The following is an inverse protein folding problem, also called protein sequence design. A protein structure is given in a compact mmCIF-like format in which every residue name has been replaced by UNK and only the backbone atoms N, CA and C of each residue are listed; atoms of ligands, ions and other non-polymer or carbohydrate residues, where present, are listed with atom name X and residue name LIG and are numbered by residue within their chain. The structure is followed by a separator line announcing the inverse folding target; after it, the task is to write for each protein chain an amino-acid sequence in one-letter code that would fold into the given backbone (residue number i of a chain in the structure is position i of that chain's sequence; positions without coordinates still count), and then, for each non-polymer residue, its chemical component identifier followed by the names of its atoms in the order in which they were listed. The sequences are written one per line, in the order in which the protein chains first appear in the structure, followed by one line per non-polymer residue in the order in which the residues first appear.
data_IF_746853732106
#
_entry.id   IF_746853732106
#
_cell.length_a   1.000
_cell.length_b   1.000
_cell.length_c   1.000
_cell.angle_alpha   90.00
_cell.angle_beta   90.00
_cell.angle_gamma   90.00
#
_symmetry.space_group_name_H-M   'P 1'
#
loop_
_entity.id
_entity.type
_entity.pdbx_description
1 polymer ?
#
# COMPACT_ATOMS: atom_id res chain seq x y z
N UNK A 1 5.76 -4.65 -5.35
CA UNK A 1 5.40 -3.19 -5.08
C UNK A 1 4.62 -3.34 -4.30
N UNK A 2 4.16 -2.28 -3.34
CA UNK A 2 3.29 -2.11 -2.32
C UNK A 2 2.27 -0.66 -3.25
N UNK A 3 1.17 -0.79 -2.15
CA UNK A 3 0.15 0.69 -2.03
C UNK A 3 -0.09 1.22 -0.57
N UNK A 4 -0.38 2.45 -0.66
CA UNK A 4 -0.82 2.99 0.72
C UNK A 4 0.04 2.43 1.74
N UNK A 5 1.17 2.91 1.97
CA UNK A 5 2.27 2.67 3.22
C UNK A 5 1.68 3.32 4.24
N UNK A 6 1.29 4.48 3.94
CA UNK A 6 0.52 5.41 5.41
C UNK A 6 2.01 5.20 6.37
N UNK A 7 2.46 6.20 6.39
CA UNK A 7 3.73 5.97 7.15
C UNK A 7 3.17 7.36 8.29
N UNK A 8 2.99 6.97 9.70
CA UNK A 8 2.93 7.67 11.16
C UNK A 8 0.69 7.55 11.13
N UNK A 9 0.45 6.79 10.30
CA UNK A 9 -1.41 6.98 10.62
C UNK A 9 -1.66 6.70 12.01
N UNK A 10 -1.00 5.54 12.95
CA UNK A 10 -1.25 4.85 13.49
C UNK A 10 -0.96 5.84 14.84
N UNK A 11 0.32 6.59 14.84
CA UNK A 11 0.77 7.81 15.62
C UNK A 11 -0.53 8.83 15.56
N UNK A 12 -0.69 9.62 14.30
CA UNK A 12 -1.82 10.09 14.30
C UNK A 12 -3.09 10.11 15.02
N UNK A 13 -3.70 8.47 14.98
CA UNK A 13 -5.01 7.95 15.88
C UNK A 13 -4.72 8.19 16.85
N UNK A 14 -3.72 7.92 17.37
CA UNK A 14 -3.56 7.85 18.79
C UNK A 14 -3.48 9.11 19.64
N UNK A 15 -3.11 10.12 19.09
CA UNK A 15 -2.73 11.34 19.25
C UNK A 15 -4.09 11.81 19.19
N UNK A 16 -5.55 11.59 18.50
CA UNK A 16 -6.83 11.63 18.67
C UNK A 16 -7.38 10.62 19.47
N UNK A 17 -7.10 10.35 20.26
CA UNK A 17 -7.70 9.49 21.85
C UNK A 17 -7.95 7.83 20.79
N UNK A 18 -7.91 7.78 19.90
CA UNK A 18 -8.16 6.34 19.56
C UNK A 18 -7.53 5.28 20.01
N UNK A 19 -8.13 4.63 20.49
CA UNK A 19 -7.33 3.23 21.03
C UNK A 19 -6.83 2.11 19.80
N UNK A 20 -5.74 2.10 19.36
CA UNK A 20 -5.34 1.74 18.38
C UNK A 20 -4.29 -0.08 19.38
N UNK A 21 -4.46 -0.76 18.89
CA UNK A 21 -3.52 -1.79 18.93
C UNK A 21 -1.70 -1.71 18.84
N UNK A 22 -0.82 -2.10 19.88
CA UNK A 22 0.58 -1.28 19.31
C UNK A 22 1.19 -2.02 17.99
N UNK A 23 1.80 -1.22 17.66
CA UNK A 23 2.36 -1.88 16.55
C UNK A 23 2.85 -1.05 15.68
N UNK A 24 1.94 -0.43 14.96
CA UNK A 24 1.85 1.29 13.91
C UNK A 24 2.59 0.78 12.86
N UNK A 25 3.17 1.79 12.53
CA UNK A 25 4.39 1.98 11.33
C UNK A 25 5.06 0.90 11.51
N UNK A 26 5.96 0.57 12.98
CA UNK A 26 6.90 -0.51 13.24
C UNK A 26 6.32 -2.03 12.28
N UNK A 27 5.15 -2.58 12.59
CA UNK A 27 5.03 -3.75 12.65
C UNK A 27 4.53 -3.74 10.97
N UNK A 28 4.03 -2.64 9.77
CA UNK A 28 4.39 -2.62 8.96
C UNK A 28 5.60 -2.81 7.97
N UNK A 29 6.82 -1.92 8.90
CA UNK A 29 7.78 -1.96 8.68
C UNK A 29 8.61 -3.75 8.55
N UNK A 30 8.16 -4.26 9.62
CA UNK A 30 8.60 -5.63 10.50
C UNK A 30 8.35 -6.15 8.64
N UNK A 31 6.51 -6.62 8.43
CA UNK A 31 6.21 -7.36 7.69
C UNK A 31 6.74 -7.17 6.17
N UNK A 32 7.22 -5.52 6.09
CA UNK A 32 8.13 -5.62 4.57
C UNK A 32 9.14 -5.86 4.65
N UNK A 33 10.11 -6.21 5.77
CA UNK A 33 11.24 -6.68 6.15
C UNK A 33 11.15 -8.16 5.96
N UNK A 34 9.96 -8.88 6.11
CA UNK A 34 9.90 -10.17 6.03
C UNK A 34 10.31 -10.79 4.70
N UNK A 35 8.97 -9.75 4.00
CA UNK A 35 9.09 -9.97 2.58
C UNK A 35 10.47 -9.56 1.91
N UNK A 36 10.82 -8.76 1.81
CA UNK A 36 12.29 -8.45 1.50
C UNK A 36 13.26 -9.91 1.96
N UNK A 37 13.28 -10.15 2.86
CA UNK A 37 14.16 -11.43 3.18
C UNK A 37 13.72 -12.74 2.49
N UNK A 38 12.49 -13.16 2.37
CA UNK A 38 12.03 -14.41 1.80
C UNK A 38 12.29 -14.31 0.23
N UNK A 39 12.42 -12.86 -0.23
CA UNK A 39 12.17 -12.63 -1.91
C UNK A 39 13.66 -11.74 -2.03
N UNK A 40 14.60 -12.23 -3.61
CA UNK A 40 15.66 -11.23 -3.82
C UNK A 40 14.47 -10.13 -4.13
N UNK A 41 15.19 -8.92 -3.81
CA UNK A 41 14.21 -7.71 -4.06
C UNK A 41 14.87 -6.85 -3.99
N UNK A 42 15.82 -6.05 -5.53
CA UNK A 42 16.43 -5.09 -5.51
C UNK A 42 15.29 -3.37 -5.12
N UNK A 43 14.45 -3.89 -5.81
CA UNK A 43 13.82 -2.33 -5.88
C UNK A 43 12.22 -2.59 -5.70
N UNK A 44 12.05 -1.62 -4.37
CA UNK A 44 10.33 -1.41 -3.97
C UNK A 44 9.83 -0.47 -4.49
N UNK A 45 8.54 -0.47 -5.30
CA UNK A 45 7.52 0.82 -5.71
C UNK A 45 6.61 0.48 -4.59
N UNK A 46 6.83 1.63 -4.58
CA UNK A 46 5.34 2.12 -3.73
C UNK A 46 4.43 3.23 -4.37
N UNK A 47 2.90 2.78 -4.59
CA UNK A 47 1.89 3.08 -5.64
C UNK A 47 1.60 4.41 -4.68
N UNK A 48 2.01 5.20 -4.05
CA UNK A 48 1.01 6.62 -3.99
C UNK A 48 1.09 6.10 -2.08
N UNK A 49 0.56 7.39 -1.22
CA UNK A 49 0.22 7.22 -0.45
C UNK A 49 0.96 6.61 0.93
N UNK A 50 2.26 7.23 0.69
CA UNK A 50 3.52 7.13 1.59
C UNK A 50 3.59 7.57 3.16
N UNK A 51 3.02 8.59 2.74
CA UNK A 51 2.51 9.42 4.01
C UNK A 51 1.51 9.57 4.73
N UNK A 52 1.00 9.71 5.96
CA UNK A 52 0.10 10.16 6.62
C UNK A 52 0.23 11.37 7.59
N UNK A 53 1.39 10.79 8.66
CA UNK A 53 1.84 11.82 9.55
C UNK A 53 2.48 13.05 9.30
N UNK A 54 2.26 14.28 9.79
CA UNK A 54 3.83 15.32 9.91
C UNK A 54 4.85 14.81 9.86
N UNK A 55 5.52 14.43 9.09
CA UNK A 55 7.31 14.51 9.39
C UNK A 55 7.77 14.80 10.26
N UNK A 56 8.07 15.67 10.79
CA UNK A 56 8.67 16.52 12.10
C UNK A 56 8.43 16.15 12.99
N UNK A 57 9.67 15.75 13.83
CA UNK A 57 9.54 14.75 15.26
C UNK A 57 8.99 13.55 15.46
N UNK A 58 8.65 12.78 14.48
CA UNK A 58 7.45 11.85 14.78
C UNK A 58 8.48 10.36 15.23
N UNK A 59 7.82 9.69 16.27
CA UNK A 59 8.09 8.81 16.10
C UNK A 59 8.39 7.30 15.51
N UNK A 60 7.72 7.60 14.08
CA UNK A 60 7.76 6.71 13.20
C UNK A 60 7.96 7.25 12.19
N UNK A 61 9.06 8.67 11.91
CA UNK A 61 10.48 8.95 11.03
C UNK A 61 11.12 8.51 11.65
N UNK A 62 11.68 7.70 13.25
CA UNK A 62 13.06 7.19 13.48
C UNK A 62 12.94 5.72 13.34
N UNK A 63 11.87 5.51 13.27
CA UNK A 63 11.59 3.41 12.62
C UNK A 63 11.53 3.54 11.07
N UNK A 64 11.25 4.22 10.17
CA UNK A 64 11.59 4.40 8.80
C UNK A 64 13.34 4.97 9.21
N UNK A 65 13.86 5.68 9.32
CA UNK A 65 15.63 5.98 9.47
C UNK A 65 16.51 4.51 9.54
N UNK A 66 15.78 3.82 10.77
CA UNK A 66 16.81 2.74 11.01
C UNK A 66 16.09 1.49 10.37
N UNK A 67 15.04 1.43 9.69
CA UNK A 67 14.61 0.62 8.97
C UNK A 67 15.36 0.69 7.36
N UNK A 68 15.45 1.88 6.86
CA UNK A 68 16.44 2.43 5.65
C UNK A 68 17.59 1.94 5.88
N UNK A 69 18.30 2.21 7.03
CA UNK A 69 19.38 1.93 6.99
C UNK A 69 20.45 0.42 6.86
N UNK A 70 19.36 -0.47 7.43
CA UNK A 70 19.38 -2.26 7.27
C UNK A 70 19.21 -2.34 5.75
N UNK A 71 18.23 -1.51 5.12
CA UNK A 71 17.98 -2.26 3.55
C UNK A 71 18.47 -1.35 2.93
N UNK A 72 20.07 -0.39 2.94
CA UNK A 72 20.63 0.95 2.53
C UNK A 72 20.76 0.43 0.96
N UNK A 73 21.01 -1.02 0.74
CA UNK A 73 20.81 -1.40 -0.96
C UNK A 73 19.70 -1.24 -1.43
N UNK A 74 18.76 -1.64 -0.95
CA UNK A 74 17.84 -1.23 -1.60
C UNK A 74 16.37 -0.48 -2.17
N UNK A 75 16.93 -0.08 -3.38
CA UNK A 75 15.93 1.02 -4.16
C UNK A 75 14.96 1.35 -3.91
N UNK A 76 13.76 2.49 -3.19
CA UNK A 76 12.91 2.61 -3.21
C UNK A 76 12.25 3.78 -4.07
N UNK A 77 11.66 3.74 -4.69
CA UNK A 77 10.19 4.52 -5.81
C UNK A 77 9.13 4.82 -5.39
N UNK A 78 8.22 6.05 -4.92
CA UNK A 78 7.28 6.08 -4.26
C UNK A 78 6.63 7.16 -6.11
N UNK A 79 5.91 6.62 -6.40
CA UNK A 79 4.75 7.49 -7.11
C UNK A 79 4.28 8.27 -6.37
N UNK A 80 3.57 9.60 -6.51
CA UNK A 80 2.74 10.96 -5.88
C UNK A 80 1.43 10.02 -5.65
N UNK A 81 0.86 10.06 -4.35
CA UNK A 81 -0.94 9.72 -3.64
C UNK A 81 -0.88 10.90 -3.17
N UNK A 82 -2.35 11.03 -3.03
CA UNK A 82 -3.12 12.57 -2.57
C UNK A 82 -2.88 12.96 -1.26
N UNK A 83 -2.35 11.93 -0.42
CA UNK A 83 -1.82 12.31 1.20
C UNK A 83 -0.46 13.01 1.20
N UNK A 84 0.72 12.82 -0.37
CA UNK A 84 2.27 12.84 -0.16
C UNK A 84 2.56 14.11 -0.29
N UNK A 85 1.39 15.45 0.20
CA UNK A 85 2.00 16.37 -0.41
C UNK A 85 3.50 16.87 0.90
N UNK A 86 3.89 16.17 2.02
CA UNK A 86 4.84 16.58 2.24
C UNK A 86 5.95 15.79 1.95
N UNK A 87 5.98 14.33 1.21
CA UNK A 87 6.74 13.59 0.55
C UNK A 87 8.34 14.32 -0.01
N UNK A 88 8.11 14.93 -1.00
CA UNK A 88 9.50 15.95 -1.55
C UNK A 88 10.07 16.36 -0.42
N UNK A 89 9.68 16.75 1.12
CA UNK A 89 10.47 17.50 2.04
C UNK A 89 10.64 16.52 3.10
N UNK A 90 10.19 15.28 3.28
CA UNK A 90 10.31 14.46 4.56
C UNK A 90 11.70 13.56 4.27
N UNK A 91 12.34 13.46 3.46
CA UNK A 91 14.09 13.03 3.33
C UNK A 91 14.27 11.71 3.78
N UNK A 92 12.97 10.89 3.20
CA UNK A 92 12.97 9.15 3.10
C UNK A 92 13.92 8.71 2.68
N UNK A 93 14.74 8.86 1.87
CA UNK A 93 15.78 8.23 1.57
C UNK A 93 14.98 7.45 0.15
N UNK A 94 14.35 7.81 -0.30
CA UNK A 94 13.39 7.47 -1.29
C UNK A 94 13.60 8.19 -2.75
N UNK A 95 13.39 7.89 -3.98
CA UNK A 95 13.28 8.44 -5.22
C UNK A 95 11.76 8.75 -5.51
N UNK A 96 10.87 10.15 -5.79
CA UNK A 96 10.04 10.64 -6.07
C UNK A 96 10.17 10.18 -7.62
N UNK A 97 9.03 8.98 -8.46
CA UNK A 97 8.30 8.94 -9.57
C UNK A 97 7.63 9.59 -10.45
N UNK A 98 7.46 10.56 -9.49
CA UNK A 98 5.84 11.47 -10.08
C UNK A 98 4.76 10.93 -10.04
N UNK A 99 3.82 11.16 -11.15
CA UNK A 99 2.10 10.66 -11.50
C UNK A 99 2.20 9.23 -11.86
N UNK A 100 3.08 8.66 -12.61
CA UNK A 100 3.00 7.41 -13.13
C UNK A 100 4.14 6.76 -13.56
N UNK A 101 4.39 5.68 -13.91
CA UNK A 101 5.75 4.91 -14.16
C UNK A 101 5.53 3.60 -15.05
N UNK A 102 5.70 3.64 -16.05
CA UNK A 102 5.25 2.64 -17.15
C UNK A 102 6.56 1.38 -16.64
N UNK A 103 6.22 0.33 -16.80
CA UNK A 103 6.75 -0.68 -16.64
C UNK A 103 6.60 -1.89 -17.46
N UNK A 104 7.30 -1.86 -19.12
CA UNK A 104 6.81 -3.35 -19.55
C UNK A 104 5.40 -2.74 -20.02
N UNK A 105 4.09 -3.65 -20.01
CA UNK A 105 3.24 -3.83 -20.24
C UNK A 105 2.23 -2.63 -18.83
N UNK A 106 3.30 -2.79 -18.43
CA UNK A 106 1.84 -2.07 -17.00
C UNK A 106 1.92 -0.70 -16.74
N UNK A 107 1.16 0.00 -16.34
CA UNK A 107 1.11 1.58 -16.11
C UNK A 107 0.78 1.48 -14.29
N UNK A 108 2.08 2.05 -13.89
CA UNK A 108 2.13 1.99 -12.04
C UNK A 108 1.25 3.34 -11.84
N UNK A 109 0.63 3.61 -10.82
CA UNK A 109 0.05 4.88 -10.52
C UNK A 109 -0.67 4.94 -9.06
N UNK A 110 -1.24 5.97 -8.39
CA UNK A 110 -2.21 6.14 -7.13
C UNK A 110 -3.43 5.96 -7.71
N UNK A 111 -3.50 6.70 -8.46
CA UNK A 111 -5.37 6.53 -8.64
C UNK A 111 -5.88 5.81 -9.60
N UNK A 112 -7.07 5.06 -9.44
CA UNK A 112 -7.92 3.32 -10.18
C UNK A 112 -8.55 4.60 -11.39
N UNK A 113 -7.86 4.88 -12.60
CA UNK A 113 -8.41 5.26 -13.93
C UNK A 113 -7.75 3.77 -14.99
N UNK A 114 -8.45 3.82 -15.63
CA UNK A 114 -7.90 3.18 -17.01
C UNK A 114 -7.50 3.72 -17.73
N UNK A 115 -6.09 2.76 -18.32
CA UNK A 115 -5.08 3.61 -19.65
C UNK A 115 -5.75 2.77 -20.90
N UNK A 116 -5.73 3.51 -21.93
CA UNK A 116 -5.66 3.13 -23.60
C UNK A 116 -5.31 1.64 -23.85
N UNK A 117 -4.31 1.28 -23.30
CA UNK A 117 -3.88 0.67 -23.92
C UNK A 117 -2.64 -0.30 -23.05
N UNK A 118 -2.89 0.17 -21.50
CA UNK A 118 -1.79 -0.32 -20.94
C UNK A 118 -2.16 -1.18 -19.54
N UNK A 119 -2.05 -1.90 -18.95
CA UNK A 119 -3.04 -2.52 -18.16
C UNK A 119 -2.20 -1.66 -16.45
N UNK A 120 -3.15 -1.27 -15.76
CA UNK A 120 -2.72 -0.36 -14.78
C UNK A 120 -2.39 -1.16 -13.45
N UNK A 121 -1.90 -0.77 -13.11
CA UNK A 121 -1.52 -1.19 -11.49
C UNK A 121 -1.38 -0.21 -10.36
N UNK A 122 -2.41 0.07 -9.39
CA UNK A 122 -2.82 0.74 -8.32
C UNK A 122 -3.45 1.11 -7.03
N UNK A 123 -3.22 1.84 -6.29
CA UNK A 123 -3.46 2.01 -5.16
C UNK A 123 -4.96 2.30 -4.71
N UNK A 124 -5.17 3.54 -3.59
CA UNK A 124 -5.65 4.73 -2.69
C UNK A 124 -7.41 4.22 -2.72
N UNK A 125 -7.50 2.74 -3.04
CA UNK A 125 -8.87 2.63 -2.25
C UNK A 125 -9.47 2.05 -1.60
N UNK A 126 -8.53 1.04 -0.86
CA UNK A 126 -8.07 -0.03 -0.27
C UNK A 126 -9.24 -1.30 -0.67
N UNK A 127 -9.14 -1.58 -1.56
CA UNK A 127 -10.26 -3.24 -1.42
C UNK A 127 -10.20 -3.91 -0.56
N UNK A 128 -11.44 -4.60 -0.12
CA UNK A 128 -11.72 -5.02 1.11
C UNK A 128 -12.71 -6.37 0.28
N UNK A 129 -12.22 -7.55 0.44
CA UNK A 129 -12.98 -8.61 0.36
C UNK A 129 -14.08 -9.25 1.48
N UNK A 130 -15.24 -9.63 1.24
CA UNK A 130 -16.13 -10.18 2.74
C UNK A 130 -16.21 -11.36 1.60
N UNK A 131 -15.59 -12.65 3.13
CA UNK A 131 -15.81 -13.76 2.53
C UNK A 131 -17.39 -14.30 3.54
N UNK A 132 -18.56 -15.15 2.25
CA UNK A 132 -19.52 -15.76 2.96
C UNK A 132 -19.61 -16.56 4.49
N UNK A 133 -19.77 -15.91 4.90
CA UNK A 133 -20.61 -16.65 6.82
C UNK A 133 -19.48 -15.67 7.95
N UNK A 134 -18.52 -15.13 7.79
CA UNK A 134 -17.46 -14.45 8.07
C UNK A 134 -17.89 -12.63 8.16
N UNK A 135 -17.47 -12.31 9.86
CA UNK A 135 -18.24 -11.15 10.07
C UNK A 135 -16.82 -10.15 9.43
N UNK A 136 -15.63 -10.46 9.72
CA UNK A 136 -14.65 -9.74 9.44
C UNK A 136 -14.10 -9.58 7.94
N UNK A 137 -13.34 -8.57 7.41
CA UNK A 137 -12.65 -8.26 6.08
C UNK A 137 -11.66 -8.70 5.65
N UNK A 138 -11.20 -8.82 4.37
CA UNK A 138 -10.21 -9.15 4.49
C UNK A 138 -8.91 -7.71 3.31
N UNK A 139 -8.23 -7.39 3.59
CA UNK A 139 -7.29 -6.92 2.35
C UNK A 139 -7.70 -7.62 0.94
N UNK A 140 -8.00 -7.09 -0.48
CA UNK A 140 -7.94 -8.05 -1.56
C UNK A 140 -7.38 -7.08 -2.52
N UNK A 141 -7.15 -7.62 -3.46
CA UNK A 141 -6.70 -7.27 -4.74
C UNK A 141 -7.75 -7.34 -5.66
N UNK A 142 -8.63 -6.16 -6.25
CA UNK A 142 -9.57 -5.89 -7.03
C UNK A 142 -9.25 -5.78 -8.60
N UNK A 143 -9.61 -7.03 -9.08
CA UNK A 143 -8.42 -6.90 -10.65
C UNK A 143 -9.96 -7.10 -11.73
N UNK A 144 -9.89 -6.13 -12.40
CA UNK A 144 -10.96 -5.27 -13.30
C UNK A 144 -10.33 -5.79 -15.20
N UNK A 145 -11.14 -5.14 -15.44
CA UNK A 145 -10.08 -5.37 -17.25
C UNK A 145 -9.51 -4.50 -17.53
N UNK A 146 -8.50 -4.39 -17.68
CA UNK A 146 -6.74 -3.50 -17.99
C UNK A 146 -6.35 -3.00 -16.40
N UNK A 147 -7.44 -2.75 -15.30
CA UNK A 147 -6.46 -2.48 -13.97
C UNK A 147 -6.95 -3.25 -12.80
N UNK A 148 -5.96 -3.06 -12.30
CA UNK A 148 -5.69 -3.71 -10.83
C UNK A 148 -5.58 -3.05 -10.11
N UNK A 149 -6.51 -2.88 -8.72
CA UNK A 149 -6.47 -2.30 -7.28
C UNK A 149 -5.65 -3.26 -6.38
N UNK A 150 -4.44 -2.55 -5.67
CA UNK A 150 -3.71 -3.27 -4.72
C UNK A 150 -4.43 -2.81 -3.38
N UNK A 151 -4.57 -4.06 -2.45
CA UNK A 151 -4.51 -3.67 -0.80
C UNK A 151 -4.30 -2.88 -0.65
N UNK A 152 -4.31 -1.82 0.69
CA UNK A 152 -3.20 -1.07 1.36
C UNK A 152 -2.48 -2.13 1.81
N UNK A 153 -1.31 -1.87 1.89
CA UNK A 153 -0.32 -2.27 2.49
C UNK A 153 -0.32 -1.81 4.24
N UNK A 154 -0.77 -0.52 4.79
CA UNK A 154 -0.53 -0.48 5.82
C UNK A 154 -2.01 -1.09 6.72
N UNK A 155 -2.12 -1.92 7.77
CA UNK A 155 -2.89 -2.20 8.53
C UNK A 155 -4.05 -1.56 8.88
N UNK A 156 -3.35 -0.42 9.69
CA UNK A 156 -4.55 1.00 9.56
C UNK A 156 -5.13 2.04 8.69
N UNK A 157 -5.48 1.56 8.00
CA UNK A 157 -6.64 1.93 6.65
C UNK A 157 -8.31 1.35 6.66
N UNK A 158 -8.94 2.52 6.93
CA UNK A 158 -10.34 2.18 6.16
C UNK A 158 -9.99 2.04 4.93
N UNK A 159 -10.93 1.01 4.32
CA UNK A 159 -11.11 0.42 2.89
C UNK A 159 -12.83 0.29 2.49
N UNK A 160 -12.70 -0.15 1.32
CA UNK A 160 -13.90 0.00 0.47
C UNK A 160 -14.36 -2.01 0.31
N UNK A 161 -15.36 -2.40 0.27
CA UNK A 161 -16.12 -3.47 -0.29
C UNK A 161 -16.71 -3.26 -1.37
N UNK A 162 -15.71 -3.41 -2.59
CA UNK A 162 -16.40 -3.02 -4.11
C UNK A 162 -17.62 -3.97 -4.60
N UNK A 163 -18.75 -3.79 -4.92
CA UNK A 163 -19.70 -4.14 -5.78
C UNK A 163 -18.85 -4.41 -6.94
N UNK A 164 -18.76 -6.18 -7.00
CA UNK A 164 -17.99 -6.63 -8.43
C UNK A 164 -19.34 -6.43 -9.63
N UNK A 165 -18.66 -5.86 -10.87
CA UNK A 165 -19.15 -5.59 -12.10
C UNK A 165 -18.99 -6.83 -12.70
N UNK A 166 -19.32 -7.42 -13.65
CA UNK A 166 -19.39 -8.51 -14.75
C UNK A 166 -17.95 -8.74 -15.16
N UNK A 167 -17.88 -9.53 -15.13
CA UNK A 167 -15.60 -9.77 -15.13
C UNK A 167 -15.09 -9.26 -14.57
N UNK A 168 -15.02 -8.83 -13.15
CA UNK A 168 -14.59 -8.52 -12.13
C UNK A 168 -14.21 -9.77 -10.89
N UNK A 169 -13.44 -9.34 -10.42
CA UNK A 169 -12.96 -10.43 -9.53
C UNK A 169 -12.34 -10.16 -8.14
N UNK A 170 -11.86 -10.73 -7.02
CA UNK A 170 -11.54 -10.09 -5.84
C UNK A 170 -10.22 -11.28 -5.46
N UNK A 171 -8.99 -11.27 -5.60
CA UNK A 171 -8.25 -12.05 -4.45
C UNK A 171 -8.15 -11.34 -3.05
N UNK A 172 -8.31 -12.26 -2.12
CA UNK A 172 -8.50 -11.48 -0.33
C UNK A 172 -7.22 -12.27 -0.28
N UNK A 173 -6.49 -11.18 0.49
CA UNK A 173 -5.45 -11.72 1.30
C UNK A 173 -5.80 -12.48 2.97
N UNK A 174 -5.35 -13.64 3.15
CA UNK A 174 -6.27 -14.20 4.17
C UNK A 174 -4.58 -14.83 4.55
N UNK A 175 -4.12 -14.12 5.60
CA UNK A 175 -3.25 -14.98 6.12
C UNK A 175 -1.85 -14.63 5.56
N UNK A 176 -1.07 -15.30 4.95
CA UNK A 176 -0.27 -16.06 4.04
C UNK A 176 -0.94 -16.12 2.78
N UNK A 177 -1.49 -16.74 2.56
CA UNK A 177 -2.61 -16.93 1.04
C UNK A 177 -2.86 -16.19 0.79
N UNK A 178 -3.67 -15.77 -0.90
CA UNK A 178 -3.98 -15.32 -1.59
C UNK A 178 -5.23 -16.39 -2.70
N UNK A 179 -6.34 -15.85 -1.70
CA UNK A 179 -7.83 -16.86 -2.09
C UNK A 179 -8.34 -15.87 -2.93
N UNK A 180 -8.67 -16.43 -4.42
CA UNK A 180 -9.33 -15.92 -5.73
C UNK A 180 -10.47 -16.26 -5.27
N UNK A 181 -11.47 -15.14 -5.06
CA UNK A 181 -12.77 -15.23 -4.98
C UNK A 181 -13.81 -15.52 -6.13
N UNK A 182 -15.18 -16.26 -5.64
CA UNK A 182 -15.72 -16.58 -6.99
C UNK A 182 -16.37 -15.03 -7.72
N UNK A 183 -15.82 -15.00 -8.99
CA UNK A 183 -16.90 -14.62 -10.25
C UNK A 183 -18.04 -14.31 -9.56
N UNK A 184 -19.24 -13.20 -9.76
CA UNK A 184 -20.37 -12.97 -9.86
C UNK A 184 -20.60 -13.21 -11.81
#
# INVERSE_FOLDING_TARGET
LIADLHLGKADVFRRAGIGLPSGGTGDDLERLSTLLRQHAVDTLWILGDVLHGAAHRAAWYRQWQGWREQHATLEIGALAGNHDRALPKADLGLTLLGEQLQVGPFLLRHDPHPHPSLHVLCGHVHPLARLPGMQRRWPAFWLRERLTVLPAYSRFTAGIAPVLASGERLVACVEDEAIALPAR
#
